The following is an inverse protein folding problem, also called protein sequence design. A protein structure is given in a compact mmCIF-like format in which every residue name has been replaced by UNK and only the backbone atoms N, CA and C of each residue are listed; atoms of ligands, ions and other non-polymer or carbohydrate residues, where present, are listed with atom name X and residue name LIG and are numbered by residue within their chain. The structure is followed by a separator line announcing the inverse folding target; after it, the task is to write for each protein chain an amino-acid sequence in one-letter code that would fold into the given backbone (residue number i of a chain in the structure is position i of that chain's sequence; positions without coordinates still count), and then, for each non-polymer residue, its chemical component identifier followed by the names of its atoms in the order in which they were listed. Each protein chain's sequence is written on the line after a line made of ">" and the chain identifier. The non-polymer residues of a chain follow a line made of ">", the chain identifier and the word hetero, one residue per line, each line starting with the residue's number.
data_IF_574960896281
#
_entry.id   IF_574960896281
#
_cell.length_a   1.000
_cell.length_b   1.000
_cell.length_c   1.000
_cell.angle_alpha   90.00
_cell.angle_beta   90.00
_cell.angle_gamma   90.00
#
_symmetry.space_group_name_H-M   'P 1'
#
loop_
_entity.id
_entity.type
_entity.pdbx_description
1 polymer ?
#
# COMPACT_ATOMS: atom_id res chain seq x y z
N UNK A 1 -39.45 -18.72 15.32
CA UNK A 1 -40.13 -18.04 14.09
C UNK A 1 -38.57 -17.16 13.66
N UNK A 2 -37.87 -18.19 12.59
CA UNK A 2 -36.33 -16.77 12.69
C UNK A 2 -36.66 -16.18 11.03
N UNK A 3 -37.21 -14.70 11.32
CA UNK A 3 -36.61 -13.56 10.44
C UNK A 3 -35.74 -14.01 9.25
N UNK A 4 -35.65 -14.67 8.10
CA UNK A 4 -35.57 -14.80 7.35
C UNK A 4 -35.20 -13.40 6.83
N UNK A 5 -34.55 -12.58 7.15
CA UNK A 5 -33.89 -11.03 6.39
C UNK A 5 -33.76 -11.41 5.05
N UNK A 6 -34.74 -10.89 3.95
CA UNK A 6 -34.89 -11.11 2.51
C UNK A 6 -33.18 -10.55 2.41
N UNK A 7 -32.22 -10.89 2.14
CA UNK A 7 -31.16 -10.14 1.51
C UNK A 7 -31.71 -9.38 -0.03
N UNK A 8 -32.29 -8.11 -0.13
CA UNK A 8 -32.28 -7.23 -1.06
C UNK A 8 -30.80 -7.68 -2.43
N UNK A 9 -31.14 -8.46 -3.75
CA UNK A 9 -30.27 -8.58 -4.67
C UNK A 9 -29.55 -7.46 -4.60
N UNK A 10 -28.18 -7.11 -4.73
CA UNK A 10 -27.43 -6.32 -5.10
C UNK A 10 -28.10 -5.12 -6.51
N UNK A 11 -28.55 -6.34 -7.34
CA UNK A 11 -29.29 -5.49 -8.50
C UNK A 11 -30.22 -4.89 -7.90
N UNK A 12 -31.42 -5.37 -7.77
CA UNK A 12 -32.61 -4.26 -7.19
C UNK A 12 -31.99 -3.14 -6.24
N UNK A 13 -31.27 -2.96 -5.05
CA UNK A 13 -30.61 -2.23 -4.84
C UNK A 13 -30.18 -0.67 -5.65
N UNK A 14 -29.06 -1.46 -6.42
CA UNK A 14 -28.77 -0.60 -7.76
C UNK A 14 -30.05 -0.29 -8.33
N UNK A 15 -30.82 -0.42 -8.84
CA UNK A 15 -32.30 -0.37 -9.50
C UNK A 15 -32.65 0.79 -8.78
N UNK A 16 -33.17 0.57 -7.55
CA UNK A 16 -33.47 1.78 -6.77
C UNK A 16 -32.76 2.66 -6.71
N UNK A 17 -31.30 3.35 -6.75
CA UNK A 17 -30.37 4.29 -6.96
C UNK A 17 -30.12 4.92 -8.08
N UNK A 18 -30.48 3.96 -9.28
CA UNK A 18 -30.77 5.05 -10.65
C UNK A 18 -32.13 5.11 -10.46
N UNK A 19 -33.30 5.04 -9.94
CA UNK A 19 -34.11 5.84 -10.20
C UNK A 19 -34.31 7.05 -9.51
N UNK A 20 -33.83 7.43 -8.78
CA UNK A 20 -33.35 7.95 -7.15
C UNK A 20 -32.36 8.99 -8.22
N UNK A 21 -31.13 8.90 -9.19
CA UNK A 21 -30.66 9.53 -9.07
C UNK A 21 -30.56 10.40 -10.67
N UNK A 22 -31.82 9.86 -11.20
CA UNK A 22 -32.71 10.00 -12.62
C UNK A 22 -31.57 9.68 -13.60
N UNK A 23 -30.57 8.60 -13.64
CA UNK A 23 -29.65 7.92 -14.17
C UNK A 23 -30.29 6.37 -14.97
N UNK A 24 -29.40 6.64 -16.71
CA UNK A 24 -30.40 5.55 -17.08
C UNK A 24 -29.51 4.65 -17.18
N UNK A 25 -29.05 3.02 -17.38
CA UNK A 25 -28.55 1.91 -17.72
C UNK A 25 -27.19 2.10 -18.27
N UNK A 26 -27.73 3.07 -19.55
CA UNK A 26 -27.23 3.44 -20.59
C UNK A 26 -25.95 4.51 -20.58
N UNK A 27 -26.21 5.43 -19.49
CA UNK A 27 -25.49 6.48 -19.08
C UNK A 27 -24.47 5.91 -18.33
N UNK A 28 -24.67 4.49 -17.33
CA UNK A 28 -23.63 3.68 -16.76
C UNK A 28 -22.89 2.92 -17.86
N UNK A 29 -23.53 2.48 -18.70
CA UNK A 29 -22.75 1.67 -19.37
C UNK A 29 -21.40 2.50 -20.26
N UNK A 30 -21.55 3.58 -20.68
CA UNK A 30 -21.19 4.86 -20.85
C UNK A 30 -19.71 5.00 -19.68
N UNK A 31 -20.21 5.35 -18.68
CA UNK A 31 -19.40 5.77 -18.15
C UNK A 31 -17.96 4.79 -17.31
N UNK A 32 -18.50 3.44 -17.55
CA UNK A 32 -17.62 2.57 -17.48
C UNK A 32 -17.17 2.02 -18.37
N UNK A 33 -17.51 2.54 -19.81
CA UNK A 33 -16.54 2.18 -21.33
C UNK A 33 -17.20 0.72 -21.20
N UNK A 34 -18.45 0.15 -21.78
CA UNK A 34 -19.02 -0.92 -21.60
C UNK A 34 -20.21 -0.63 -22.69
N UNK A 35 -20.70 -1.78 -23.46
CA UNK A 35 -22.29 -1.56 -24.08
C UNK A 35 -23.29 -1.50 -23.19
N UNK A 36 -24.72 -1.26 -23.75
CA UNK A 36 -25.60 -0.97 -22.73
C UNK A 36 -26.02 -2.54 -22.88
N UNK A 37 -25.74 -3.55 -23.80
CA UNK A 37 -25.98 -4.70 -23.25
C UNK A 37 -26.04 -5.71 -22.27
N UNK A 38 -24.55 -5.31 -21.99
CA UNK A 38 -23.69 -5.96 -20.43
C UNK A 38 -24.39 -5.69 -19.51
N UNK A 39 -25.20 -4.24 -19.52
CA UNK A 39 -25.47 -3.83 -18.31
C UNK A 39 -26.90 -4.21 -18.43
N UNK A 40 -28.02 -4.38 -19.46
CA UNK A 40 -29.19 -4.98 -19.30
C UNK A 40 -28.91 -6.49 -18.68
N UNK A 41 -27.70 -7.05 -19.17
CA UNK A 41 -27.82 -8.85 -18.76
C UNK A 41 -27.65 -8.36 -17.22
N UNK A 42 -26.32 -7.56 -16.76
CA UNK A 42 -26.28 -7.53 -14.87
C UNK A 42 -27.74 -7.37 -14.51
N UNK A 43 -28.68 -6.28 -14.93
CA UNK A 43 -30.05 -6.02 -14.08
C UNK A 43 -31.14 -7.30 -14.47
N UNK A 44 -30.77 -8.04 -15.37
CA UNK A 44 -31.56 -9.00 -15.34
C UNK A 44 -31.50 -10.14 -14.62
N UNK A 45 -30.34 -10.13 -13.86
CA UNK A 45 -29.96 -11.33 -12.87
C UNK A 45 -28.92 -12.03 -13.74
N UNK A 46 -28.87 -11.71 -14.75
CA UNK A 46 -27.57 -12.34 -15.53
C UNK A 46 -25.89 -12.28 -15.37
N UNK A 47 -24.67 -13.08 -15.49
CA UNK A 47 -23.83 -12.30 -15.16
C UNK A 47 -22.76 -11.77 -16.18
N UNK A 48 -22.07 -11.20 -15.70
CA UNK A 48 -21.04 -9.97 -16.30
C UNK A 48 -19.88 -10.00 -15.78
N UNK A 49 -18.60 -9.46 -16.09
CA UNK A 49 -17.26 -10.01 -15.30
C UNK A 49 -17.37 -9.32 -14.53
N UNK A 50 -16.66 -9.49 -13.36
CA UNK A 50 -16.47 -9.01 -11.95
C UNK A 50 -16.07 -7.57 -11.96
N UNK A 51 -15.32 -6.94 -12.72
CA UNK A 51 -14.46 -5.87 -12.83
C UNK A 51 -15.76 -4.91 -13.57
N UNK A 52 -16.50 -5.20 -14.60
CA UNK A 52 -17.83 -4.44 -14.75
C UNK A 52 -19.02 -3.98 -13.58
N UNK A 53 -18.65 -5.06 -12.41
CA UNK A 53 -19.88 -5.11 -11.01
C UNK A 53 -18.98 -4.21 -10.18
N UNK A 54 -18.03 -3.99 -10.11
CA UNK A 54 -17.02 -3.04 -9.22
C UNK A 54 -17.36 -1.68 -9.92
N UNK A 55 -16.55 -1.46 -11.35
CA UNK A 55 -17.37 -0.21 -11.91
C UNK A 55 -18.49 0.24 -12.01
N UNK A 56 -19.43 -0.78 -11.73
CA UNK A 56 -21.38 -0.20 -11.60
C UNK A 56 -21.49 0.02 -10.39
N UNK A 57 -20.92 -0.50 -9.51
CA UNK A 57 -20.98 -0.14 -8.22
C UNK A 57 -20.73 1.30 -7.78
N UNK A 58 -19.29 1.62 -8.13
CA UNK A 58 -18.66 2.72 -7.99
C UNK A 58 -19.73 4.17 -8.67
N UNK A 59 -19.61 3.99 -9.24
CA UNK A 59 -20.51 4.43 -10.46
C UNK A 59 -22.11 5.05 -9.94
N UNK A 60 -22.55 4.09 -9.24
CA UNK A 60 -23.95 4.16 -8.86
C UNK A 60 -23.81 4.65 -7.37
N UNK A 61 -23.31 3.85 -6.57
CA UNK A 61 -23.40 4.12 -4.95
C UNK A 61 -21.83 3.91 -4.44
N UNK A 62 -20.92 4.78 -4.51
CA UNK A 62 -19.58 5.10 -4.04
C UNK A 62 -19.39 4.83 -2.33
N UNK A 63 -20.42 5.32 -2.10
CA UNK A 63 -20.33 5.24 -0.35
C UNK A 63 -21.11 3.84 0.47
N UNK A 64 -21.45 2.98 -0.27
CA UNK A 64 -22.18 2.07 -0.41
C UNK A 64 -21.33 0.50 -1.00
N UNK A 65 -20.20 0.88 -1.90
CA UNK A 65 -19.19 -0.29 -2.58
C UNK A 65 -19.03 -1.67 -1.64
N UNK A 66 -18.54 -1.21 -0.37
CA UNK A 66 -17.90 -2.62 0.12
C UNK A 66 -19.62 -3.36 0.62
N UNK A 67 -20.13 -2.21 1.11
CA UNK A 67 -21.46 -3.12 2.12
C UNK A 67 -22.00 -4.12 0.47
N UNK A 68 -22.28 -3.72 -0.42
CA UNK A 68 -23.35 -3.96 -2.00
C UNK A 68 -21.89 -5.03 -2.23
N UNK A 69 -20.77 -5.57 -2.39
CA UNK A 69 -19.79 -5.83 -3.01
C UNK A 69 -19.62 -7.16 -1.78
N UNK A 70 -19.79 -6.53 -0.43
CA UNK A 70 -20.10 -7.94 0.59
C UNK A 70 -21.47 -8.91 0.32
N UNK A 71 -22.44 -8.75 -0.04
CA UNK A 71 -23.78 -8.92 -0.43
C UNK A 71 -23.20 -9.85 -1.76
N UNK A 72 -22.64 -9.22 -2.64
CA UNK A 72 -22.52 -9.60 -3.96
C UNK A 72 -21.35 -11.16 -3.79
N UNK A 73 -20.31 -11.06 -3.02
CA UNK A 73 -19.47 -12.13 -2.41
C UNK A 73 -20.20 -13.43 -2.54
N UNK A 74 -21.57 -13.48 -2.11
CA UNK A 74 -22.90 -14.57 -1.41
C UNK A 74 -23.50 -14.81 -2.66
N UNK A 75 -23.54 -14.11 -3.55
CA UNK A 75 -24.01 -14.40 -5.06
C UNK A 75 -23.49 -15.76 -5.37
N UNK A 76 -22.70 -15.96 -5.83
CA UNK A 76 -21.84 -16.72 -6.66
C UNK A 76 -21.18 -16.20 -7.97
N UNK A 77 -20.22 -16.49 -8.27
CA UNK A 77 -19.86 -16.59 -9.39
C UNK A 77 -18.77 -17.58 -10.13
N UNK A 78 -18.86 -17.46 -11.36
CA UNK A 78 -17.98 -18.09 -12.23
C UNK A 78 -16.62 -18.55 -12.29
N UNK A 79 -15.53 -19.68 -12.11
CA UNK A 79 -14.84 -19.87 -11.94
C UNK A 79 -13.21 -18.63 -12.34
N UNK A 80 -13.74 -18.29 -13.53
CA UNK A 80 -12.85 -17.53 -14.39
C UNK A 80 -13.11 -16.04 -13.83
N UNK A 81 -13.76 -15.75 -12.68
CA UNK A 81 -13.78 -14.46 -12.20
C UNK A 81 -12.98 -14.20 -10.60
N UNK A 82 -13.03 -15.48 -10.12
CA UNK A 82 -12.55 -15.67 -9.07
C UNK A 82 -10.76 -14.75 -8.02
N UNK A 83 -10.02 -15.01 -9.57
CA UNK A 83 -9.11 -13.49 -9.36
C UNK A 83 -9.09 -12.26 -9.15
N UNK A 84 -10.52 -11.86 -9.99
CA UNK A 84 -10.64 -10.48 -9.76
C UNK A 84 -11.66 -10.38 -8.36
N UNK A 85 -12.23 -11.46 -8.17
CA UNK A 85 -13.32 -11.37 -7.07
C UNK A 85 -12.52 -11.29 -5.73
N UNK A 86 -11.02 -12.14 -5.72
CA UNK A 86 -10.37 -11.77 -4.61
C UNK A 86 -9.60 -11.03 -4.38
N UNK A 87 -8.89 -10.98 -5.42
CA UNK A 87 -7.89 -9.77 -5.05
C UNK A 87 -9.05 -8.05 -4.97
N UNK A 88 -9.62 -7.75 -5.39
CA UNK A 88 -10.79 -6.75 -5.23
C UNK A 88 -11.00 -7.18 -3.32
N UNK A 89 -11.48 -8.17 -2.96
CA UNK A 89 -11.69 -7.95 -1.09
C UNK A 89 -10.13 -7.93 -0.91
N UNK A 90 -9.24 -8.89 -1.04
CA UNK A 90 -7.75 -8.07 -0.83
C UNK A 90 -7.92 -6.27 -0.61
N UNK A 91 -7.79 -6.08 -1.73
CA UNK A 91 -7.45 -4.84 -1.49
C UNK A 91 -7.96 -3.81 -0.91
N UNK A 92 -9.18 -4.15 -0.59
CA UNK A 92 -10.31 -3.24 0.43
C UNK A 92 -10.14 -3.99 1.84
N UNK A 93 -8.93 -5.14 2.13
CA UNK A 93 -9.04 -5.18 3.57
C UNK A 93 -10.86 -6.22 4.12
N UNK A 94 -11.18 -6.82 3.17
CA UNK A 94 -12.76 -7.91 3.16
C UNK A 94 -11.72 -9.17 3.56
N UNK A 95 -11.44 -9.54 4.58
CA UNK A 95 -10.58 -10.74 4.63
C UNK A 95 -11.77 -11.87 4.92
N UNK A 96 -13.09 -11.39 5.20
CA UNK A 96 -13.65 -12.89 5.67
C UNK A 96 -14.37 -13.49 4.60
N UNK A 97 -14.62 -12.04 3.35
CA UNK A 97 -15.33 -12.02 2.14
C UNK A 97 -14.18 -13.13 1.37
N UNK A 98 -12.69 -12.66 1.56
CA UNK A 98 -11.76 -13.88 0.89
C UNK A 98 -11.83 -15.33 1.66
N UNK A 99 -11.90 -15.55 2.96
CA UNK A 99 -12.03 -16.77 3.73
C UNK A 99 -13.14 -17.55 2.68
N UNK A 100 -14.22 -16.64 3.37
CA UNK A 100 -15.56 -17.10 2.21
C UNK A 100 -15.38 -18.00 0.88
N UNK A 101 -14.91 -17.11 0.29
CA UNK A 101 -14.53 -17.49 -1.24
C UNK A 101 -13.73 -18.51 -1.53
N UNK A 102 -12.59 -18.74 -0.68
CA UNK A 102 -11.74 -19.58 -0.68
C UNK A 102 -12.32 -21.09 0.37
N UNK A 103 -13.40 -20.91 1.39
CA UNK A 103 -13.75 -22.06 1.47
C UNK A 103 -14.62 -22.66 0.36
N UNK A 104 -15.68 -21.55 -0.46
CA UNK A 104 -16.74 -22.48 -1.11
C UNK A 104 -16.37 -22.75 -2.96
N UNK A 105 -14.85 -21.95 -2.95
CA UNK A 105 -14.09 -22.50 -4.48
C UNK A 105 -12.69 -23.00 -4.39
N UNK A 106 -12.32 -23.36 -3.08
CA UNK A 106 -11.18 -24.33 -3.41
C UNK A 106 -11.42 -25.34 -4.36
N UNK A 107 -12.12 -26.11 -4.61
CA UNK A 107 -12.52 -27.17 -5.09
C UNK A 107 -12.60 -26.78 -6.69
N UNK A 108 -13.05 -25.76 -7.16
CA UNK A 108 -12.94 -25.39 -8.57
C UNK A 108 -11.65 -24.16 -9.33
N UNK A 109 -11.44 -23.55 -8.51
CA UNK A 109 -10.12 -22.60 -8.65
C UNK A 109 -9.01 -22.65 -7.57
N UNK A 110 -8.60 -23.66 -7.42
CA UNK A 110 -7.18 -24.05 -6.21
C UNK A 110 -6.35 -23.31 -6.62
N UNK A 111 -5.71 -22.46 -7.61
CA UNK A 111 -4.58 -22.32 -7.85
C UNK A 111 -4.85 -20.65 -7.47
N UNK A 112 -5.98 -20.18 -7.65
CA UNK A 112 -6.22 -18.52 -6.84
C UNK A 112 -7.05 -19.02 -5.44
N UNK A 113 -7.26 -19.94 -4.82
CA UNK A 113 -7.49 -19.40 -3.75
C UNK A 113 -6.26 -19.99 -2.62
N UNK A 114 -5.37 -21.14 -3.16
CA UNK A 114 -4.26 -21.20 -2.24
C UNK A 114 -3.32 -20.05 -2.58
N UNK A 115 -3.16 -19.26 -3.92
CA UNK A 115 -2.35 -17.64 -4.11
C UNK A 115 -2.68 -16.74 -2.78
N UNK A 116 -4.14 -16.78 -2.77
CA UNK A 116 -4.73 -16.06 -1.67
C UNK A 116 -4.47 -16.82 0.08
N UNK A 117 -4.68 -17.83 -0.01
CA UNK A 117 -4.96 -18.20 0.95
C UNK A 117 -2.84 -18.35 1.73
N UNK A 118 -2.00 -18.08 0.67
CA UNK A 118 -0.72 -17.77 0.95
C UNK A 118 -0.79 -16.13 1.23
N UNK A 119 -0.99 -15.40 0.56
CA UNK A 119 -1.44 -14.11 1.09
C UNK A 119 -1.72 -13.41 2.41
N UNK A 120 -3.01 -14.13 2.79
CA UNK A 120 -3.25 -13.93 4.35
C UNK A 120 -2.59 -14.50 5.20
N UNK A 121 -1.88 -15.52 5.11
CA UNK A 121 -0.67 -16.32 5.66
C UNK A 121 -0.23 -15.33 6.04
N UNK A 122 0.70 -14.48 4.75
CA UNK A 122 1.86 -13.87 4.61
C UNK A 122 1.51 -12.42 5.19
N UNK A 123 0.15 -11.83 5.49
CA UNK A 123 -0.13 -10.75 6.12
C UNK A 123 0.26 -11.19 7.98
N UNK A 124 -0.46 -12.69 8.42
CA UNK A 124 -0.73 -12.63 9.43
C UNK A 124 0.68 -13.39 10.05
N UNK A 125 1.53 -13.49 9.72
CA UNK A 125 2.78 -13.89 9.95
C UNK A 125 4.25 -13.01 9.91
N UNK A 126 5.75 -12.81 10.59
CA UNK A 126 6.67 -12.61 9.90
C UNK A 126 7.52 -13.33 10.12
N UNK A 127 7.13 -14.36 9.00
CA UNK A 127 8.38 -15.75 9.04
C UNK A 127 8.90 -15.98 7.54
N UNK A 128 10.29 -15.19 7.10
CA UNK A 128 10.44 -15.45 5.86
C UNK A 128 10.48 -16.49 4.87
N UNK A 129 10.99 -17.02 5.89
CA UNK A 129 11.52 -18.18 5.03
C UNK A 129 10.67 -19.59 5.19
N UNK A 130 9.30 -19.42 5.93
CA UNK A 130 8.34 -20.34 5.99
C UNK A 130 7.43 -19.81 4.98
N UNK A 131 7.51 -18.23 4.52
CA UNK A 131 6.91 -17.94 3.08
C UNK A 131 7.41 -18.23 1.93
N UNK A 132 9.18 -18.63 2.38
CA UNK A 132 9.10 -18.66 0.95
C UNK A 132 9.48 -20.50 0.16
N UNK A 133 9.20 -20.98 1.46
CA UNK A 133 8.78 -22.71 1.38
C UNK A 133 7.55 -22.83 0.82
N UNK A 134 6.41 -21.81 1.52
CA UNK A 134 5.03 -22.24 1.10
C UNK A 134 4.87 -21.57 -0.65
N UNK A 135 5.49 -20.55 -0.62
CA UNK A 135 5.31 -20.10 -2.14
C UNK A 135 6.25 -20.45 -2.89
N UNK A 136 7.10 -21.79 -3.06
CA UNK A 136 8.06 -22.26 -3.84
C UNK A 136 6.73 -23.74 -3.97
N UNK A 137 5.96 -24.08 -3.19
CA UNK A 137 4.60 -25.18 -3.63
C UNK A 137 3.64 -25.15 -4.13
N UNK A 138 3.49 -23.33 -4.35
CA UNK A 138 2.63 -22.93 -5.21
C UNK A 138 2.78 -22.87 -6.80
N UNK A 139 1.80 -23.36 -7.73
CA UNK A 139 1.80 -23.38 -9.00
C UNK A 139 0.67 -22.71 -9.73
N UNK A 140 1.39 -21.94 -10.67
CA UNK A 140 -0.47 -21.30 -11.12
C UNK A 140 -0.25 -21.55 -12.60
N UNK A 141 -1.44 -21.80 -13.16
CA UNK A 141 -1.59 -22.23 -14.68
C UNK A 141 -1.97 -21.19 -15.73
N UNK A 142 -2.96 -20.45 -15.29
CA UNK A 142 -3.52 -19.20 -15.66
C UNK A 142 -2.32 -17.91 -15.36
N UNK A 143 -2.48 -17.02 -16.64
CA UNK A 143 -1.54 -15.53 -16.63
C UNK A 143 -1.86 -15.08 -15.60
N UNK A 144 -3.46 -14.73 -14.65
CA UNK A 144 -3.07 -13.75 -13.52
C UNK A 144 -2.63 -14.09 -12.63
N UNK A 145 -2.68 -16.01 -12.65
CA UNK A 145 -1.89 -16.31 -11.42
C UNK A 145 -0.17 -16.56 -11.40
N UNK A 146 0.11 -16.64 -12.66
CA UNK A 146 1.60 -16.52 -12.51
C UNK A 146 2.55 -15.39 -11.85
N UNK A 147 1.76 -14.01 -12.69
CA UNK A 147 1.60 -12.66 -12.42
C UNK A 147 1.77 -12.43 -10.66
N UNK A 148 0.73 -12.91 -9.96
CA UNK A 148 0.12 -12.98 -8.77
C UNK A 148 1.68 -13.32 -8.24
N UNK A 149 2.16 -14.48 -8.52
CA UNK A 149 3.35 -15.56 -7.98
C UNK A 149 4.47 -14.88 -7.37
N UNK A 150 4.64 -14.04 -8.86
CA UNK A 150 5.74 -13.33 -9.13
C UNK A 150 5.62 -12.14 -7.97
N UNK A 151 4.78 -11.32 -8.02
CA UNK A 151 4.55 -10.51 -6.89
C UNK A 151 4.59 -11.09 -5.45
N UNK A 152 4.31 -12.09 -5.37
CA UNK A 152 4.37 -12.41 -4.07
C UNK A 152 5.88 -13.15 -3.85
N UNK A 153 6.98 -13.86 -4.88
CA UNK A 153 7.96 -13.44 -4.25
C UNK A 153 8.81 -12.48 -4.77
N UNK A 154 8.38 -11.37 -5.50
CA UNK A 154 9.10 -10.21 -4.83
C UNK A 154 8.83 -9.67 -3.65
N UNK A 155 7.95 -9.67 -2.76
CA UNK A 155 7.84 -9.21 -1.45
C UNK A 155 8.14 -10.72 -0.68
N UNK A 156 8.25 -11.84 -0.92
CA UNK A 156 9.40 -12.47 -0.10
C UNK A 156 10.81 -12.27 -0.49
N UNK A 157 11.14 -11.68 -1.29
CA UNK A 157 12.48 -11.70 -1.48
C UNK A 157 13.16 -9.92 -0.92
N UNK A 158 12.21 -9.13 -0.59
CA UNK A 158 12.14 -7.86 -0.54
C UNK A 158 12.08 -7.98 1.18
N UNK A 159 11.52 -8.32 1.96
CA UNK A 159 11.57 -8.99 3.30
C UNK A 159 12.77 -10.07 3.80
N UNK A 160 13.30 -10.64 2.56
CA UNK A 160 14.74 -11.03 3.46
C UNK A 160 16.31 -10.15 2.63
N UNK A 161 15.05 -8.88 2.43
CA UNK A 161 16.52 -7.95 1.49
C UNK A 161 17.85 -8.75 0.88
N UNK A 162 16.89 -9.52 -0.14
CA UNK A 162 17.69 -10.26 -1.52
C UNK A 162 16.57 -8.96 -2.74
N UNK A 163 16.92 -7.91 -2.89
CA UNK A 163 16.29 -7.15 -3.72
C UNK A 163 16.17 -6.82 -5.06
N UNK A 164 17.46 -7.21 -5.53
CA UNK A 164 17.62 -7.32 -6.90
C UNK A 164 17.26 -9.00 -7.19
N UNK A 165 16.89 -9.69 -6.45
CA UNK A 165 16.27 -10.77 -6.96
C UNK A 165 14.35 -10.79 -7.24
N UNK A 166 14.06 -9.60 -5.88
CA UNK A 166 13.01 -9.01 -5.78
C UNK A 166 12.69 -7.98 -7.35
N UNK A 167 13.72 -7.00 -7.70
CA UNK A 167 13.38 -6.56 -8.53
C UNK A 167 13.07 -7.68 -10.39
N UNK A 168 13.92 -8.65 -10.32
CA UNK A 168 14.19 -9.44 -10.86
C UNK A 168 12.72 -10.27 -11.11
N UNK A 169 12.03 -10.73 -10.39
CA UNK A 169 10.88 -10.79 -10.42
C UNK A 169 9.24 -10.03 -10.46
N UNK A 170 10.08 -8.66 -10.39
CA UNK A 170 8.91 -7.87 -11.17
C UNK A 170 9.42 -7.61 -12.12
N UNK A 171 10.38 -7.78 -12.80
CA UNK A 171 10.33 -7.89 -14.30
C UNK A 171 9.38 -8.72 -15.08
N UNK A 172 9.60 -10.28 -14.56
CA UNK A 172 8.85 -11.44 -14.65
C UNK A 172 7.22 -10.92 -14.68
N UNK A 173 6.93 -10.64 -13.62
CA UNK A 173 5.66 -9.83 -13.43
C UNK A 173 5.04 -9.14 -14.23
N UNK A 174 5.98 -8.00 -14.73
CA UNK A 174 5.49 -7.48 -15.66
C UNK A 174 5.48 -7.42 -16.97
N UNK A 175 6.24 -8.58 -17.75
CA UNK A 175 5.94 -9.67 -18.62
C UNK A 175 4.28 -10.53 -18.76
N UNK A 176 4.53 -10.95 -17.65
CA UNK A 176 2.84 -12.03 -17.53
C UNK A 176 1.91 -10.30 -17.50
N UNK A 177 2.07 -9.48 -16.64
CA UNK A 177 0.81 -8.68 -16.74
C UNK A 177 0.69 -7.98 -17.72
N UNK A 178 1.03 -7.93 -18.81
CA UNK A 178 1.00 -7.55 -20.35
C UNK A 178 -0.54 -8.71 -20.98
N UNK A 179 -0.44 -10.23 -20.83
CA UNK A 179 -1.38 -10.67 -21.06
C UNK A 179 -2.31 -10.52 -20.26
N UNK A 180 -2.71 -10.17 -19.24
CA UNK A 180 -3.97 -10.23 -18.82
C UNK A 180 -5.48 -9.37 -19.03
N UNK A 181 -6.45 -9.89 -19.50
CA UNK A 181 -7.36 -8.98 -20.19
C UNK A 181 -8.16 -8.39 -19.78
N UNK A 182 -8.76 -8.61 -17.68
CA UNK A 182 -8.94 -8.28 -17.23
C UNK A 182 -8.45 -6.55 -16.57
N UNK A 183 -9.06 -5.59 -17.15
CA UNK A 183 -8.84 -4.24 -16.42
C UNK A 183 -8.48 -4.21 -15.12
N UNK A 184 -9.40 -4.49 -13.92
CA UNK A 184 -9.16 -4.25 -12.47
C UNK A 184 -7.87 -4.86 -12.41
N UNK A 185 -7.71 -6.05 -12.87
CA UNK A 185 -6.43 -7.19 -12.25
C UNK A 185 -5.56 -6.53 -12.79
N UNK A 186 -4.98 -5.94 -13.82
CA UNK A 186 -4.01 -5.10 -14.53
C UNK A 186 -3.84 -4.14 -13.71
N UNK A 187 -4.60 -3.12 -13.24
CA UNK A 187 -4.44 -2.13 -13.00
C UNK A 187 -4.37 -2.68 -11.10
N UNK A 188 -4.64 -3.06 -10.49
CA UNK A 188 -4.30 -3.33 -9.21
C UNK A 188 -2.92 -4.19 -8.60
N UNK A 189 -2.55 -5.39 -9.72
CA UNK A 189 -1.35 -6.23 -9.98
C UNK A 189 -0.26 -4.88 -10.25
N UNK A 190 -0.35 -3.67 -11.25
CA UNK A 190 0.35 -2.87 -11.48
C UNK A 190 0.50 -1.95 -9.78
N UNK A 191 -0.59 -1.76 -9.24
CA UNK A 191 -0.20 -1.11 -8.31
C UNK A 191 0.45 -1.99 -6.99
N UNK A 192 0.59 -3.42 -7.10
CA UNK A 192 1.19 -3.67 -6.25
C UNK A 192 2.65 -3.52 -6.38
N UNK A 193 2.98 -3.65 -7.96
CA UNK A 193 4.30 -3.70 -8.55
C UNK A 193 4.74 -2.36 -8.51
N UNK A 194 4.30 -1.13 -8.82
CA UNK A 194 4.35 0.22 -8.15
C UNK A 194 4.76 0.46 -5.92
N UNK A 195 4.13 -0.23 -5.90
CA UNK A 195 4.45 0.08 -4.28
C UNK A 195 5.82 -0.69 -3.69
N UNK A 196 6.55 -2.00 -4.49
CA UNK A 196 7.36 -2.11 -3.85
C UNK A 196 8.59 -1.99 -4.45
N UNK A 197 8.45 -1.08 -6.33
CA UNK A 197 9.24 -0.17 -6.65
C UNK A 197 9.98 0.77 -6.11
N UNK A 198 8.72 1.61 -5.76
CA UNK A 198 8.60 3.06 -4.96
C UNK A 198 10.02 2.95 -3.72
N UNK A 199 9.01 2.20 -2.66
CA UNK A 199 9.77 1.60 -1.46
C UNK A 199 11.51 1.30 -1.98
N UNK A 200 11.31 0.15 -2.91
CA UNK A 200 12.82 -0.27 -3.33
C UNK A 200 13.93 0.60 -4.01
N UNK A 201 13.27 1.18 -4.91
CA UNK A 201 14.52 2.31 -5.51
C UNK A 201 14.53 4.05 -4.38
N UNK A 202 13.84 4.23 -3.30
CA UNK A 202 13.88 4.66 -2.78
C UNK A 202 14.84 4.78 -1.53
N UNK A 203 14.29 3.62 -0.85
CA UNK A 203 15.54 3.23 0.56
C UNK A 203 16.56 2.27 0.14
N UNK A 204 16.61 1.47 -0.79
CA UNK A 204 17.56 0.49 -1.54
C UNK A 204 18.51 1.09 -2.09
N UNK A 205 18.17 1.31 -3.73
CA UNK A 205 19.13 2.09 -4.63
C UNK A 205 19.21 3.49 -4.30
N UNK A 206 18.43 4.23 -3.40
CA UNK A 206 18.88 5.52 -3.02
C UNK A 206 18.48 6.16 -4.65
N UNK A 207 17.77 5.56 -5.01
CA UNK A 207 17.32 6.56 -6.39
C UNK A 207 15.83 7.29 -6.44
N UNK A 208 16.12 8.46 -6.11
CA UNK A 208 14.59 9.39 -5.68
C UNK A 208 13.78 9.14 -7.10
N UNK A 209 14.69 9.85 -8.14
CA UNK A 209 13.58 9.56 -9.59
C UNK A 209 12.95 8.68 -9.74
N UNK A 210 13.79 7.59 -9.55
CA UNK A 210 12.30 6.42 -9.90
C UNK A 210 11.55 6.35 -8.94
N UNK A 211 12.06 6.21 -7.81
CA UNK A 211 11.04 6.22 -6.43
C UNK A 211 9.49 7.26 -6.64
N UNK A 212 9.80 8.34 -7.19
CA UNK A 212 8.73 8.89 -7.37
C UNK A 212 7.90 8.83 -8.41
N UNK A 213 8.68 8.82 -9.14
CA UNK A 213 7.65 7.92 -10.47
C UNK A 213 7.13 6.47 -10.39
N UNK A 214 7.65 5.91 -9.65
CA UNK A 214 6.50 4.20 -9.36
C UNK A 214 5.48 5.19 -8.09
N UNK A 215 6.16 5.90 -7.51
CA UNK A 215 4.74 6.69 -6.66
C UNK A 215 3.80 6.93 -6.97
N UNK A 216 4.20 8.20 -7.44
CA UNK A 216 3.22 8.95 -8.59
C UNK A 216 2.39 7.93 -9.29
N UNK A 217 2.49 6.96 -9.93
CA UNK A 217 2.12 5.76 -10.64
C UNK A 217 1.32 5.04 -9.63
N UNK A 218 1.85 5.06 -8.62
CA UNK A 218 0.66 3.74 -7.56
C UNK A 218 -0.12 4.84 -7.10
N UNK A 219 0.00 6.11 -6.44
CA UNK A 219 -1.21 7.11 -6.17
C UNK A 219 -1.91 7.20 -7.59
N UNK A 220 -1.81 7.36 -8.42
CA UNK A 220 -2.53 7.78 -9.85
C UNK A 220 -3.76 6.74 -10.11
N UNK A 221 -3.16 5.21 -9.52
CA UNK A 221 -4.10 4.31 -9.74
C UNK A 221 -5.41 4.03 -8.95
N UNK A 222 -4.85 4.78 -7.80
CA UNK A 222 -6.45 4.93 -6.90
C UNK A 222 -7.25 3.31 -6.72
N UNK A 223 -6.41 2.51 -6.46
CA UNK A 223 -6.75 1.12 -6.46
C UNK A 223 -7.82 1.30 -5.06
N UNK A 224 -6.91 1.55 -3.97
CA UNK A 224 -7.46 1.56 -2.79
C UNK A 224 -6.42 2.40 -1.47
N UNK A 225 -7.20 3.61 -0.84
CA UNK A 225 -6.49 4.17 0.20
C UNK A 225 -5.29 3.76 0.94
N UNK A 226 -5.15 2.61 0.58
CA UNK A 226 -3.85 2.49 1.73
C UNK A 226 -2.50 2.15 0.71
N UNK A 227 -2.72 1.94 -0.90
CA UNK A 227 -1.92 2.56 -1.41
C UNK A 227 -1.97 3.98 -1.91
N UNK A 228 -2.70 5.07 -1.58
CA UNK A 228 -2.69 5.93 -1.72
C UNK A 228 -2.27 6.81 -0.73
N UNK A 229 -2.16 6.51 0.59
CA UNK A 229 -1.08 6.49 1.70
C UNK A 229 0.05 6.32 1.66
N UNK A 230 0.34 5.19 1.58
CA UNK A 230 1.43 4.59 1.03
C UNK A 230 2.60 5.73 0.09
N UNK A 231 1.94 5.47 -1.31
CA UNK A 231 2.68 6.72 -2.24
C UNK A 231 2.64 7.95 -1.85
N UNK A 232 1.69 8.40 -0.60
CA UNK A 232 1.63 10.19 -0.45
C UNK A 232 2.98 10.37 0.84
N UNK A 233 2.80 9.04 1.38
CA UNK A 233 4.06 8.98 2.19
C UNK A 233 5.62 8.82 1.80
N UNK A 234 5.35 8.12 0.92
CA UNK A 234 6.80 7.74 0.01
C UNK A 234 7.12 9.53 -0.82
N UNK A 235 6.19 9.79 -1.48
CA UNK A 235 6.49 11.29 -1.88
C UNK A 235 6.90 12.13 -0.91
N UNK A 236 6.50 12.29 0.24
CA UNK A 236 6.82 13.15 1.65
C UNK A 236 8.33 12.69 1.51
N UNK A 237 8.48 11.38 2.05
CA UNK A 237 10.10 11.15 2.55
C UNK A 237 11.14 11.15 1.46
N UNK A 238 10.40 11.62 0.42
CA UNK A 238 11.33 11.61 -1.81
C UNK A 238 11.93 12.86 -1.23
N UNK A 239 11.19 14.02 -0.95
CA UNK A 239 11.33 15.63 -1.05
C UNK A 239 12.42 15.90 0.40
N UNK A 240 12.26 14.71 1.37
CA UNK A 240 12.64 15.49 3.21
C UNK A 240 13.96 16.11 2.40
N UNK A 241 14.79 15.66 1.30
CA UNK A 241 16.44 16.83 1.76
C UNK A 241 16.06 17.75 0.56
N UNK A 242 15.10 18.06 -0.12
CA UNK A 242 15.25 18.72 -1.00
C UNK A 242 14.16 19.90 -1.31
N UNK A 243 13.48 19.42 -0.51
CA UNK A 243 12.01 20.66 -0.35
C UNK A 243 11.38 20.56 1.12
N UNK A 244 11.59 21.23 1.76
CA UNK A 244 11.06 21.57 3.03
C UNK A 244 9.33 21.32 2.85
N UNK A 245 9.35 22.13 2.12
CA UNK A 245 7.23 23.14 1.75
C UNK A 245 6.47 21.45 0.92
N UNK A 246 7.72 20.79 -0.24
CA UNK A 246 6.83 19.67 -0.50
C UNK A 246 6.89 19.03 0.40
N UNK A 247 7.81 18.30 1.26
CA UNK A 247 7.79 17.04 1.91
C UNK A 247 6.62 17.40 3.11
N UNK A 248 6.59 18.21 3.93
CA UNK A 248 5.51 18.66 4.68
C UNK A 248 4.05 19.09 3.69
N UNK A 249 3.89 19.28 2.87
CA UNK A 249 2.69 19.06 1.90
C UNK A 249 2.09 17.70 1.80
N UNK A 250 3.06 16.89 1.70
CA UNK A 250 2.89 15.86 1.37
C UNK A 250 1.90 14.97 2.74
N UNK A 251 3.33 15.42 3.56
CA UNK A 251 3.08 14.47 4.94
C UNK A 251 1.49 15.37 5.34
N UNK A 252 0.89 16.36 5.64
CA UNK A 252 -0.33 16.86 5.86
C UNK A 252 -1.26 16.25 4.91
N UNK A 253 -1.20 16.01 3.28
CA UNK A 253 -2.01 15.28 2.76
C UNK A 253 -2.31 14.04 3.64
N UNK A 254 -1.41 13.15 3.53
CA UNK A 254 -1.40 11.80 4.15
C UNK A 254 -1.83 11.80 5.81
N UNK A 255 -1.92 12.95 6.53
CA UNK A 255 -2.45 13.08 7.57
C UNK A 255 -3.91 13.08 7.49
N UNK A 256 -4.84 14.04 6.92
CA UNK A 256 -5.74 14.04 6.55
C UNK A 256 -6.59 12.76 5.45
N UNK A 257 -5.82 12.32 5.10
CA UNK A 257 -6.05 10.48 4.59
C UNK A 257 -6.25 9.87 5.57
N UNK A 258 -5.57 10.05 7.25
CA UNK A 258 -5.86 9.17 8.29
C UNK A 258 -7.19 9.41 8.86
N UNK A 259 -7.71 10.53 8.78
CA UNK A 259 -8.79 10.85 9.19
C UNK A 259 -10.15 10.21 9.12
N UNK A 260 -10.03 9.40 7.85
CA UNK A 260 -10.78 8.39 7.83
C UNK A 260 -10.86 6.73 8.07
N UNK A 261 -9.74 6.71 9.10
CA UNK A 261 -9.35 5.91 9.49
C UNK A 261 -8.95 5.84 11.06
N UNK A 262 -9.67 5.94 11.80
CA UNK A 262 -9.35 6.22 13.63
C UNK A 262 -8.85 5.04 14.28
N UNK A 263 -9.22 3.92 13.36
CA UNK A 263 -8.24 3.00 14.23
C UNK A 263 -6.66 2.56 13.69
N UNK A 264 -6.17 3.87 13.13
CA UNK A 264 -4.65 3.93 12.68
C UNK A 264 -4.02 4.98 13.36
N UNK A 265 -4.61 5.58 14.88
CA UNK A 265 -4.17 6.67 15.29
C UNK A 265 -2.39 6.22 15.88
N UNK A 266 -1.91 4.94 15.76
CA UNK A 266 -0.04 5.17 15.86
C UNK A 266 0.32 5.32 14.57
N UNK A 267 0.03 4.88 13.16
CA UNK A 267 0.49 5.82 12.05
C UNK A 267 0.38 7.58 12.13
N UNK A 268 -0.59 7.39 12.73
CA UNK A 268 -1.55 9.31 12.86
C UNK A 268 0.07 9.96 13.50
N UNK A 269 0.68 9.44 14.85
CA UNK A 269 1.80 9.86 15.57
C UNK A 269 2.85 9.59 14.76
N UNK A 270 3.33 8.33 14.47
CA UNK A 270 4.77 8.34 13.63
C UNK A 270 4.94 9.54 12.51
N UNK A 271 3.41 9.64 12.03
CA UNK A 271 3.40 10.31 10.42
C UNK A 271 3.75 11.87 11.46
N UNK A 272 3.33 12.50 12.39
CA UNK A 272 3.52 13.81 13.00
C UNK A 272 4.85 13.56 13.72
N UNK A 273 5.30 12.56 14.44
CA UNK A 273 6.78 12.46 14.65
C UNK A 273 7.43 12.77 13.42
N UNK A 274 7.54 12.10 12.71
CA UNK A 274 8.34 12.42 11.02
C UNK A 274 7.77 13.59 10.84
N UNK A 275 7.27 14.75 10.79
CA UNK A 275 7.13 15.64 10.60
C UNK A 275 8.31 16.59 11.18
N UNK A 276 8.00 16.54 12.87
CA UNK A 276 8.64 17.18 13.44
C UNK A 276 10.18 17.15 13.55
N UNK A 277 10.83 15.72 12.99
CA UNK A 277 11.96 15.39 12.76
C UNK A 277 12.03 16.08 11.27
N UNK A 278 11.22 16.20 10.28
CA UNK A 278 11.73 17.32 9.23
C UNK A 278 11.44 18.39 9.54
N UNK A 279 10.90 19.35 10.33
CA UNK A 279 11.18 20.45 10.65
C UNK A 279 12.35 20.91 11.55
N UNK A 280 12.65 20.16 12.57
CA UNK A 280 14.28 19.90 12.92
C UNK A 280 15.52 20.29 12.17
N UNK A 281 15.05 19.11 11.51
CA UNK A 281 16.58 19.15 10.43
C UNK A 281 16.41 20.30 9.51
N UNK A 282 15.14 20.92 9.05
CA UNK A 282 15.58 21.85 8.45
C UNK A 282 15.55 23.32 9.10
N UNK A 283 15.60 23.37 10.56
CA UNK A 283 16.35 24.09 11.54
C UNK A 283 14.96 25.16 11.54
N UNK A 284 13.61 24.69 11.65
CA UNK A 284 11.82 25.23 11.94
C UNK A 284 11.63 25.06 13.35
N UNK A 285 10.79 25.75 13.62
CA UNK A 285 10.24 25.45 15.03
C UNK A 285 9.62 24.28 14.97
N UNK A 286 9.45 23.20 15.67
CA UNK A 286 8.22 22.22 16.22
C UNK A 286 6.83 22.93 16.07
N UNK A 287 5.89 22.67 15.46
CA UNK A 287 4.31 23.11 15.31
C UNK A 287 4.43 22.22 16.64
N UNK A 288 3.21 22.95 17.67
CA UNK A 288 2.04 22.29 18.56
C UNK A 288 1.62 21.07 18.34
N UNK A 289 1.41 20.71 17.19
CA UNK A 289 0.21 20.07 16.30
C UNK A 289 1.61 18.38 16.10
N UNK A 290 2.65 18.81 15.95
CA UNK A 290 3.52 17.39 15.89
C UNK A 290 4.03 17.53 17.08
N UNK A 291 4.10 18.01 18.27
CA UNK A 291 5.19 17.51 19.27
C UNK A 291 3.87 16.85 19.93
N UNK A 292 3.84 15.37 19.72
CA UNK A 292 2.99 14.43 20.00
C UNK A 292 3.55 13.45 20.63
N UNK A 293 4.72 13.24 20.74
CA UNK A 293 5.87 12.24 21.43
C UNK A 293 6.39 12.79 22.72
N UNK A 294 6.87 12.08 23.76
CA UNK A 294 8.36 12.86 24.66
C UNK A 294 9.73 13.04 23.44
N UNK A 295 9.43 12.29 22.62
CA UNK A 295 11.02 11.98 21.66
C UNK A 295 10.89 13.54 21.14
N UNK A 296 9.82 13.98 20.58
CA UNK A 296 9.36 15.17 19.73
C UNK A 296 9.48 16.35 20.63
N UNK A 297 9.00 15.98 21.79
CA UNK A 297 9.33 17.12 23.19
C UNK A 297 10.59 17.36 23.19
N UNK A 298 11.26 16.44 23.60
CA UNK A 298 12.55 16.84 23.71
C UNK A 298 13.95 17.39 22.84
N UNK A 299 12.99 16.94 21.69
CA UNK A 299 13.67 17.58 20.47
C UNK A 299 13.50 19.20 20.56
N UNK A 300 12.28 19.53 20.32
CA UNK A 300 11.52 20.86 20.51
C UNK A 300 12.27 21.56 21.15
N UNK A 301 12.45 21.12 22.68
CA UNK A 301 13.50 21.71 23.59
C UNK A 301 15.02 21.91 23.53
N UNK A 302 15.88 20.89 22.46
CA UNK A 302 16.61 20.96 22.55
C UNK A 302 17.38 20.32 23.43
N UNK A 303 16.92 19.24 24.67
CA UNK A 303 17.39 18.38 25.59
C UNK A 303 17.73 17.34 24.81
N UNK A 304 18.81 16.19 25.86
CA UNK A 304 19.29 15.03 25.32
C UNK A 304 18.50 14.09 24.85
N UNK A 305 19.13 13.23 23.90
CA UNK A 305 17.89 12.26 23.30
C UNK A 305 18.54 10.49 23.60
N UNK A 306 19.34 10.91 25.03
CA UNK A 306 19.43 9.64 25.32
C UNK A 306 19.09 8.46 25.60
N UNK A 307 17.71 9.05 26.40
CA UNK A 307 17.18 7.40 26.30
C UNK A 307 16.40 6.81 25.25
N UNK A 308 16.63 7.32 23.93
CA UNK A 308 15.58 6.88 23.11
C UNK A 308 16.97 6.02 22.03
N UNK A 309 18.79 6.04 22.98
CA UNK A 309 19.71 4.97 22.35
C UNK A 309 19.35 3.73 22.16
N UNK A 310 17.98 3.23 22.96
CA UNK A 310 17.85 1.62 22.97
C UNK A 310 16.86 1.26 22.48
N UNK A 311 15.85 2.38 21.57
CA UNK A 311 15.23 2.71 20.43
C UNK A 311 15.03 2.11 19.46
N UNK A 312 14.70 0.62 18.41
CA UNK A 312 15.43 0.70 17.60
C UNK A 312 15.06 1.71 16.40
N UNK A 313 13.47 2.20 16.59
CA UNK A 313 12.73 2.80 15.49
C UNK A 313 13.72 4.75 16.03
N UNK A 314 13.39 5.43 16.84
CA UNK A 314 14.55 6.14 17.27
C UNK A 314 15.74 6.68 17.43
N UNK A 315 16.42 5.45 17.78
CA UNK A 315 18.06 5.89 17.56
C UNK A 315 18.22 6.01 17.07
N UNK A 316 18.30 5.80 15.42
CA UNK A 316 19.09 6.33 14.17
C UNK A 316 19.03 8.13 14.38
N UNK A 317 17.76 8.66 14.76
CA UNK A 317 17.33 10.11 14.69
C UNK A 317 17.78 11.00 16.22
N UNK A 318 18.13 9.81 17.32
CA UNK A 318 18.87 10.10 18.46
C UNK A 318 20.14 10.77 18.16
N UNK A 319 20.32 9.55 17.84
CA UNK A 319 21.98 10.08 17.61
C UNK A 319 22.93 10.78 16.67
N UNK A 320 21.53 11.41 15.90
CA UNK A 320 21.55 12.22 14.86
C UNK A 320 22.06 13.71 15.46
N UNK A 321 20.73 13.96 16.32
CA UNK A 321 20.63 14.89 16.51
C UNK A 321 21.52 15.79 17.83
N UNK A 322 21.26 14.68 18.16
CA UNK A 322 22.30 15.04 20.00
C UNK A 322 23.86 14.46 19.47
N UNK A 323 24.40 14.39 18.41
CA UNK A 323 25.91 14.16 17.36
C UNK A 323 25.98 15.70 16.88
N UNK A 324 24.59 16.34 16.00
CA UNK A 324 24.88 17.51 15.41
C UNK A 324 24.72 18.82 16.57
N UNK A 325 24.29 18.50 17.96
CA UNK A 325 23.68 19.30 18.77
C UNK A 325 25.86 19.43 20.10
N UNK A 326 26.27 18.48 19.98
CA UNK A 326 27.27 18.27 20.83
C UNK A 326 28.65 18.17 19.81
N UNK A 327 28.54 18.54 18.42
CA UNK A 327 29.61 18.35 17.67
C UNK A 327 30.60 17.14 17.78
N UNK A 328 29.73 15.88 17.68
CA UNK A 328 30.22 14.55 17.79
C UNK A 328 29.93 13.81 16.95
N UNK A 329 31.21 13.45 16.15
CA UNK A 329 31.18 12.46 14.62
C UNK A 329 30.93 11.15 15.08
N UNK A 330 31.38 10.41 16.33
CA UNK A 330 30.88 9.35 16.48
C UNK A 330 30.04 9.10 16.67
N UNK A 331 28.73 9.98 17.45
CA UNK A 331 27.25 10.32 17.63
C UNK A 331 26.97 9.52 15.76
N UNK A 332 26.92 10.47 15.05
CA UNK A 332 27.00 10.86 13.83
C UNK A 332 27.23 9.24 13.03
N UNK A 333 28.19 9.35 13.35
CA UNK A 333 28.92 7.43 12.24
C UNK A 333 27.79 6.82 13.00
N UNK A 334 27.64 6.53 13.86
CA UNK A 334 26.73 5.71 14.92
C UNK A 334 25.09 5.56 14.25
N UNK A 335 24.65 7.35 13.66
CA UNK A 335 23.54 7.00 13.05
C UNK A 335 23.65 6.42 11.71
N UNK A 336 24.85 6.77 10.92
CA UNK A 336 24.56 5.85 9.76
C UNK A 336 24.63 4.83 9.57
N UNK A 337 25.79 3.84 10.99
CA UNK A 337 25.41 2.93 11.14
C UNK A 337 24.03 2.50 11.28
N UNK A 338 23.34 2.77 12.44
CA UNK A 338 22.02 2.01 12.37
C UNK A 338 21.25 2.39 10.82
N UNK A 339 21.19 3.44 10.51
CA UNK A 339 20.29 3.30 9.08
C UNK A 339 20.52 2.65 8.10
N UNK A 340 22.39 2.30 7.83
CA UNK A 340 22.66 0.89 7.20
C UNK A 340 22.59 0.09 7.57
N UNK A 341 22.58 -0.62 8.86
CA UNK A 341 21.68 -1.59 9.55
C UNK A 341 20.17 -2.03 8.89
N UNK A 342 19.35 -1.17 9.22
CA UNK A 342 18.30 -0.98 8.85
C UNK A 342 17.47 -1.13 7.02
N UNK A 343 18.99 -1.06 6.35
CA UNK A 343 18.84 -0.82 4.82
C UNK A 343 18.17 0.53 4.30
N UNK A 344 18.63 1.37 4.76
CA UNK A 344 17.50 2.62 4.51
C UNK A 344 18.41 3.47 4.17
N UNK A 345 19.11 3.32 3.04
CA UNK A 345 19.98 4.40 2.44
C UNK A 345 19.89 5.72 2.17
N UNK A 346 18.34 5.81 1.95
CA UNK A 346 17.86 7.49 1.69
C UNK A 346 18.34 8.14 2.62
N UNK A 347 18.04 7.54 4.35
CA UNK A 347 17.54 7.89 5.11
C UNK A 347 19.22 8.13 5.99
N UNK A 348 20.14 7.27 5.20
CA UNK A 348 21.61 6.99 5.49
C UNK A 348 22.49 8.32 5.09
N UNK A 349 21.86 9.27 4.14
CA UNK A 349 22.41 10.39 3.55
C UNK A 349 22.10 11.11 4.38
N UNK A 350 21.43 11.43 5.80
CA UNK A 350 21.16 12.42 6.39
C UNK A 350 22.71 12.49 7.07
N UNK A 351 23.25 11.38 8.12
CA UNK A 351 24.60 11.76 8.67
C UNK A 351 25.76 12.21 7.73
N UNK A 352 25.63 11.16 6.46
CA UNK A 352 26.54 11.64 5.74
C UNK A 352 27.05 12.81 5.27
N UNK A 353 25.53 13.60 4.78
CA UNK A 353 25.46 14.99 4.62
C UNK A 353 26.60 16.12 6.01
N UNK A 354 26.07 15.52 7.09
CA UNK A 354 26.25 15.99 8.26
C UNK A 354 27.82 16.23 8.53
N UNK A 355 28.45 14.48 8.59
CA UNK A 355 29.90 14.47 8.79
C UNK A 355 30.50 15.47 7.17
N UNK A 356 30.43 15.66 6.07
CA UNK A 356 30.55 16.51 5.23
C UNK A 356 31.07 18.49 5.61
N UNK A 357 29.72 18.50 6.68
CA UNK A 357 29.96 19.64 7.22
C UNK A 357 30.69 19.91 8.03
N UNK A 358 31.11 18.32 8.93
CA UNK A 358 31.90 18.98 9.85
C UNK A 358 33.14 18.44 9.37
N UNK A 359 34.02 18.68 7.98
CA UNK A 359 35.06 18.15 7.49
C UNK A 359 35.49 16.82 7.22
N UNK A 360 34.58 15.61 7.35
CA UNK A 360 34.79 14.46 7.47
C UNK A 360 34.16 14.06 6.17
N UNK A 361 35.17 14.19 5.12
CA UNK A 361 35.12 13.26 3.68
C UNK A 361 34.58 11.82 4.20
N UNK A 362 33.67 11.28 4.27
CA UNK A 362 33.62 9.66 3.89
C UNK A 362 33.29 9.67 2.27
N UNK A 363 34.72 9.66 1.63
CA UNK A 363 34.54 8.74 0.43
C UNK A 363 34.42 7.14 0.61
N UNK A 364 33.18 6.83 0.73
CA UNK A 364 33.31 5.54 0.93
C UNK A 364 31.99 4.88 0.12
#
# INVERSE_FOLDING_TARGET
>A
MHSTVKNDDIRDVLKKHLDKMEKSQNSIAKAIGITKGYMSKFFSGKEIAFWMVIETVREISPSEEKQLMKEYSKSGFDKKYIYSALEYYYTNQMFNEIRYIIDNYSSVAPDACNAYRFALNFRESFKPLEHQRALNNLKAKTIEGKTLLEIFESYVYYNIGKYDLSLYSIDRAKEFLKGINDPFLKKSFKARIDEILANTYLKQENNIEKARDSAMSLMKTGISKSHVMTATYLLGLSYFFESYKKSLNYYKQLLKLYEEFPEREEEVIQNKEEIAILQYYWCKKIDEDYNVTHFTQLLSEGSSLNLYYLDKSLRPYAYLFDGIREVRTDKILLCLHFFSEQRDYFRANIPKIQLKKMDLDLTL
#
